data_IF_447634446788
#
_entry.id   IF_447634446788
#
_cell.length_a   1.000
_cell.length_b   1.000
_cell.length_c   1.000
_cell.angle_alpha   90.00
_cell.angle_beta   90.00
_cell.angle_gamma   90.00
#
_symmetry.space_group_name_H-M   'P 1'
#
loop_
_entity.id
_entity.type
_entity.pdbx_description
1 polymer ?
#
# COMPACT_ATOMS: atom_id res chain seq x y z
N UNK A 1 5.30 12.50 19.60
CA UNK A 1 4.09 12.19 19.59
C UNK A 1 3.74 11.18 18.51
N UNK A 2 3.05 10.13 18.48
CA UNK A 2 2.86 9.44 17.13
C UNK A 2 1.62 10.02 16.58
N UNK A 3 2.02 10.53 15.41
CA UNK A 3 0.56 10.68 14.13
C UNK A 3 -0.24 9.34 14.08
N UNK A 4 -1.40 9.95 14.85
CA UNK A 4 -2.43 8.74 14.50
C UNK A 4 -3.09 8.73 12.91
N UNK A 5 -2.92 8.31 11.86
CA UNK A 5 -3.77 8.01 10.77
C UNK A 5 -4.93 7.30 10.54
N UNK A 6 -6.16 7.81 10.05
CA UNK A 6 -6.87 7.07 9.70
C UNK A 6 -7.39 7.35 8.23
N UNK A 7 -7.77 5.89 8.16
CA UNK A 7 -8.40 5.27 6.58
C UNK A 7 -9.33 4.28 6.72
N UNK A 8 -10.00 4.48 5.71
CA UNK A 8 -11.18 3.66 5.25
C UNK A 8 -10.50 1.94 4.54
N UNK A 9 -10.97 1.30 4.96
CA UNK A 9 -10.35 -0.06 4.22
C UNK A 9 -11.90 -1.20 4.19
N UNK A 10 -11.56 -1.81 3.17
CA UNK A 10 -12.65 -2.97 3.01
C UNK A 10 -12.92 -3.90 4.18
N UNK A 11 -14.35 -3.99 4.29
CA UNK A 11 -14.76 -5.08 5.15
C UNK A 11 -13.87 -6.56 5.40
N UNK A 12 -14.16 -6.75 4.12
CA UNK A 12 -13.39 -8.11 3.85
C UNK A 12 -11.89 -8.12 3.67
N UNK A 13 -11.21 -6.96 3.57
CA UNK A 13 -9.94 -7.13 3.56
C UNK A 13 -9.24 -6.60 5.39
N UNK A 14 -10.49 -6.08 6.23
CA UNK A 14 -10.21 -5.85 7.67
C UNK A 14 -10.45 -7.29 8.19
N UNK A 15 -10.79 -8.21 7.52
CA UNK A 15 -10.94 -9.84 8.31
C UNK A 15 -9.68 -10.38 7.81
N UNK A 16 -9.09 -10.04 6.86
CA UNK A 16 -7.60 -10.84 6.60
C UNK A 16 -6.75 -10.06 7.29
N UNK A 17 -6.35 -9.05 7.65
CA UNK A 17 -5.77 -8.62 8.81
C UNK A 17 -5.85 -8.95 9.93
N UNK A 18 -6.92 -8.84 10.25
CA UNK A 18 -7.53 -9.52 11.44
C UNK A 18 -6.96 -11.13 11.69
N UNK A 19 -7.04 -12.10 10.88
CA UNK A 19 -6.43 -13.36 11.04
C UNK A 19 -5.03 -13.23 11.19
N UNK A 20 -4.45 -12.37 10.05
CA UNK A 20 -3.08 -12.14 9.89
C UNK A 20 -2.41 -11.61 11.51
N UNK A 21 -3.02 -10.78 12.08
CA UNK A 21 -2.62 -10.39 13.08
C UNK A 21 -3.10 -11.11 14.16
N UNK A 22 -3.19 -12.55 14.38
CA UNK A 22 -3.50 -13.47 15.80
C UNK A 22 -2.55 -14.28 14.95
N UNK A 23 -2.39 -15.14 13.64
CA UNK A 23 -1.35 -15.57 13.49
C UNK A 23 -0.14 -15.61 13.66
N UNK A 24 0.33 -14.39 13.06
CA UNK A 24 1.82 -13.56 13.30
C UNK A 24 2.16 -13.10 14.96
N UNK A 25 1.33 -13.08 15.08
CA UNK A 25 0.85 -12.21 16.67
C UNK A 25 1.63 -10.95 16.92
N UNK A 26 0.82 -10.25 16.17
CA UNK A 26 1.26 -8.69 15.93
C UNK A 26 0.11 -7.39 16.06
N UNK A 27 -0.19 -6.46 15.82
CA UNK A 27 -0.79 -5.61 15.98
C UNK A 27 -1.17 -4.97 14.91
N UNK A 28 -2.64 -5.25 14.72
CA UNK A 28 -2.80 -4.50 12.95
C UNK A 28 -2.12 -3.38 12.57
N UNK A 29 -1.97 -2.29 13.76
CA UNK A 29 -1.39 -1.13 13.02
C UNK A 29 0.03 -1.42 12.59
N UNK A 30 0.84 -2.88 13.17
CA UNK A 30 2.20 -3.21 12.95
C UNK A 30 2.18 -3.82 11.48
N UNK A 31 1.29 -4.40 11.33
CA UNK A 31 0.90 -5.49 10.03
C UNK A 31 0.77 -3.99 9.06
N UNK A 32 0.23 -3.15 9.21
CA UNK A 32 -0.56 -1.91 8.22
C UNK A 32 1.18 -1.09 7.93
N UNK A 33 2.10 -0.78 8.73
CA UNK A 33 3.40 0.11 8.92
C UNK A 33 4.21 -0.85 8.25
N UNK A 34 4.21 -2.31 8.24
CA UNK A 34 5.35 -2.56 7.96
C UNK A 34 5.11 -3.53 6.19
N UNK A 35 3.71 -3.13 5.79
CA UNK A 35 3.20 -3.59 4.40
C UNK A 35 3.89 -2.02 3.77
N UNK A 36 3.53 -0.76 4.72
CA UNK A 36 3.44 0.58 4.06
C UNK A 36 5.21 0.44 3.43
N UNK A 37 5.63 0.12 4.50
CA UNK A 37 7.17 0.41 4.59
C UNK A 37 7.72 -0.73 3.38
N UNK A 38 6.97 -1.80 3.31
CA UNK A 38 7.80 -2.76 2.05
C UNK A 38 7.22 -2.43 0.62
N UNK A 39 6.07 -1.45 1.03
CA UNK A 39 5.28 -0.81 -0.45
C UNK A 39 6.45 0.05 -0.89
N UNK A 40 6.93 1.05 -0.06
CA UNK A 40 7.30 2.23 -0.46
C UNK A 40 9.05 1.97 -1.00
N UNK A 41 9.64 0.93 0.36
CA UNK A 41 11.29 0.24 -0.21
C UNK A 41 10.94 -0.21 -1.39
N UNK A 42 10.01 -0.87 -2.03
CA UNK A 42 10.24 -1.69 -3.12
C UNK A 42 9.51 -0.79 -4.91
N UNK A 43 9.28 0.66 -4.21
CA UNK A 43 7.97 1.21 -5.46
C UNK A 43 8.86 1.27 -6.52
N UNK A 44 9.86 1.69 -6.38
CA UNK A 44 10.85 2.53 -7.20
C UNK A 44 11.04 1.21 -8.39
N UNK A 45 11.89 -0.07 -7.91
CA UNK A 45 11.98 -1.35 -8.25
C UNK A 45 10.67 -1.53 -9.00
N UNK A 46 9.54 -1.88 -8.33
CA UNK A 46 8.22 -2.21 -9.26
C UNK A 46 8.31 -1.34 -10.28
N UNK A 47 8.34 -0.42 -10.11
CA UNK A 47 7.86 1.20 -11.39
C UNK A 47 8.74 0.08 -12.68
N UNK A 48 10.09 0.04 -12.19
CA UNK A 48 11.26 -0.50 -13.17
C UNK A 48 10.94 -1.72 -14.26
N UNK A 49 10.78 -2.62 -13.18
CA UNK A 49 10.43 -3.92 -13.66
C UNK A 49 9.51 -3.88 -14.68
N UNK A 50 8.10 -3.14 -14.34
CA UNK A 50 6.91 -2.44 -15.10
C UNK A 50 7.40 -2.13 -16.44
N UNK A 51 8.48 -1.28 -16.59
CA UNK A 51 8.68 -0.58 -17.30
C UNK A 51 9.32 -1.65 -18.07
N UNK A 52 10.34 -2.16 -18.24
CA UNK A 52 11.08 -3.21 -18.32
C UNK A 52 10.11 -4.20 -19.46
N UNK A 53 9.00 -4.91 -18.24
CA UNK A 53 8.18 -5.38 -18.97
C UNK A 53 7.39 -5.32 -20.24
N UNK A 54 6.93 -3.90 -20.23
CA UNK A 54 6.10 -3.30 -21.33
C UNK A 54 6.33 -1.88 -21.69
N UNK A 55 7.60 -1.41 -22.20
CA UNK A 55 8.01 -0.59 -22.43
C UNK A 55 7.09 0.22 -23.29
N UNK A 56 5.85 0.39 -23.78
CA UNK A 56 4.69 0.78 -24.29
C UNK A 56 3.53 1.21 -23.38
N UNK A 57 3.20 0.34 -22.30
CA UNK A 57 2.56 1.08 -21.09
C UNK A 57 2.32 2.53 -20.49
N UNK A 58 1.49 2.51 -21.31
CA UNK A 58 0.46 4.39 -20.70
C UNK A 58 0.88 4.44 -19.00
N UNK A 59 1.79 5.19 -18.95
CA UNK A 59 2.22 5.26 -17.89
C UNK A 59 1.21 6.72 -17.45
N UNK A 60 0.14 6.50 -15.83
CA UNK A 60 -0.58 7.63 -15.58
C UNK A 60 0.11 8.55 -14.96
N UNK A 61 0.22 9.32 -14.75
CA UNK A 61 0.45 10.97 -13.70
C UNK A 61 0.93 10.77 -12.65
N UNK A 62 1.56 10.89 -11.79
CA UNK A 62 1.42 10.10 -10.37
C UNK A 62 0.17 11.45 -9.33
N UNK A 63 0.12 12.58 -9.99
CA UNK A 63 -0.61 13.39 -9.23
C UNK A 63 -2.43 12.64 -9.65
N UNK A 64 -2.59 12.53 -11.37
CA UNK A 64 -3.33 11.40 -11.44
C UNK A 64 -4.33 10.30 -10.57
N UNK A 65 -2.95 9.87 -10.17
CA UNK A 65 -3.26 8.93 -9.09
C UNK A 65 -4.03 9.06 -7.85
N UNK A 66 -2.93 10.35 -7.28
CA UNK A 66 -3.71 10.32 -5.70
C UNK A 66 -4.83 10.98 -6.31
N UNK A 67 -5.30 12.01 -7.40
CA UNK A 67 -6.57 12.75 -6.92
C UNK A 67 -7.57 11.36 -7.27
N UNK A 68 -7.54 10.30 -8.11
CA UNK A 68 -8.22 9.44 -7.88
C UNK A 68 -8.80 8.95 -6.59
N UNK A 69 -7.36 9.01 -5.92
CA UNK A 69 -7.77 8.03 -4.65
C UNK A 69 -7.95 8.86 -3.53
N UNK A 70 -8.10 10.16 -3.50
CA UNK A 70 -8.77 11.09 -2.74
C UNK A 70 -7.76 11.77 -1.60
N UNK A 71 -6.08 12.01 -2.33
CA UNK A 71 -4.93 12.01 -1.54
C UNK A 71 -4.55 12.94 -1.53
N UNK A 72 -5.12 14.10 -2.66
CA UNK A 72 -4.53 14.86 -3.30
C UNK A 72 -6.23 16.40 -3.22
#
# INVERSE_FOLDING_TARGET
MLKTVSFKIEEGFLDEVETLSRDLHKTKSALIKQSLEFYLDNYDGIIAKTRNEDPNKELVDHEDVLREYGLL
#
